data_IF_430998612733
#
_entry.id   IF_430998612733
#
_cell.length_a   1.000
_cell.length_b   1.000
_cell.length_c   1.000
_cell.angle_alpha   90.00
_cell.angle_beta   90.00
_cell.angle_gamma   90.00
#
_symmetry.space_group_name_H-M   'P 1'
#
loop_
_entity.id
_entity.type
_entity.pdbx_description
1 polymer ?
#
# COMPACT_ATOMS: atom_id res chain seq x y z
N UNK A 1 52.92 38.09 40.34
CA UNK A 1 51.63 38.28 40.76
C UNK A 1 50.85 37.12 40.06
N UNK A 2 50.35 36.30 40.93
CA UNK A 2 50.28 34.82 40.94
C UNK A 2 48.53 34.70 41.01
N UNK A 3 48.28 34.57 39.92
CA UNK A 3 45.99 34.21 40.19
C UNK A 3 46.19 32.50 39.94
N UNK A 4 46.00 32.56 41.06
CA UNK A 4 45.44 30.91 41.29
C UNK A 4 44.06 30.68 40.80
N UNK A 5 43.55 30.47 40.11
CA UNK A 5 42.02 29.82 39.34
C UNK A 5 42.00 28.72 39.96
N UNK A 6 40.47 28.26 40.83
CA UNK A 6 40.25 27.36 41.69
C UNK A 6 39.34 26.67 40.84
N UNK A 7 39.65 25.64 41.13
CA UNK A 7 38.34 24.13 40.45
C UNK A 7 36.72 24.18 40.99
N UNK A 8 35.60 24.05 40.52
CA UNK A 8 34.76 23.53 41.45
C UNK A 8 35.18 21.79 41.53
N UNK A 9 33.53 21.83 42.82
CA UNK A 9 33.62 20.58 43.78
C UNK A 9 32.80 19.47 42.57
N UNK A 10 33.44 18.54 42.72
CA UNK A 10 33.03 17.11 42.24
C UNK A 10 31.37 17.04 43.01
N UNK A 11 29.89 16.90 42.37
CA UNK A 11 28.99 15.98 42.76
C UNK A 11 28.54 14.54 42.81
N UNK A 12 28.88 13.88 43.94
CA UNK A 12 28.63 12.79 44.15
C UNK A 12 26.90 13.13 44.77
N UNK A 13 25.89 12.00 43.77
CA UNK A 13 24.57 12.11 44.18
C UNK A 13 24.48 10.47 44.06
N UNK A 14 24.13 9.46 44.86
CA UNK A 14 23.65 7.55 44.62
C UNK A 14 22.24 8.03 43.96
N UNK A 15 22.55 7.11 43.43
CA UNK A 15 21.04 6.74 43.05
C UNK A 15 21.35 5.01 42.93
N UNK A 16 20.79 4.00 44.26
CA UNK A 16 20.45 2.90 44.33
C UNK A 16 18.90 3.01 44.15
N UNK A 17 18.97 2.18 43.07
CA UNK A 17 16.78 1.92 43.11
C UNK A 17 16.89 0.54 42.37
N UNK A 18 16.86 -0.35 42.76
CA UNK A 18 15.95 -1.63 42.25
C UNK A 18 14.59 -2.10 41.97
N UNK A 19 14.75 -1.61 40.53
CA UNK A 19 13.01 -2.39 40.02
C UNK A 19 13.48 -3.43 38.92
N UNK A 20 13.45 -4.64 39.38
CA UNK A 20 13.81 -5.88 38.43
C UNK A 20 12.52 -6.35 37.48
N UNK A 21 12.49 -6.30 36.54
CA UNK A 21 11.94 -6.65 35.50
C UNK A 21 12.30 -7.89 34.40
N UNK A 22 12.12 -9.25 33.98
CA UNK A 22 12.60 -10.07 33.94
C UNK A 22 12.02 -10.17 32.31
N UNK A 23 13.12 -9.69 30.94
CA UNK A 23 12.39 -10.46 29.81
C UNK A 23 13.59 -10.81 29.44
N UNK A 24 13.65 -12.41 29.59
CA UNK A 24 14.51 -13.10 28.95
C UNK A 24 14.12 -13.10 27.57
N UNK A 25 15.21 -12.22 25.96
CA UNK A 25 14.82 -12.66 24.98
C UNK A 25 15.73 -13.42 24.55
N UNK A 26 15.37 -14.51 23.65
CA UNK A 26 16.09 -15.86 23.78
C UNK A 26 17.05 -15.16 22.25
N UNK A 27 18.26 -15.37 22.06
CA UNK A 27 18.78 -15.16 20.80
C UNK A 27 18.79 -16.60 20.08
N UNK A 28 18.09 -16.94 19.42
CA UNK A 28 18.49 -17.92 18.29
C UNK A 28 18.21 -17.43 17.33
N UNK A 29 20.64 -17.82 17.20
CA UNK A 29 21.27 -17.96 15.75
C UNK A 29 20.70 -18.22 15.13
N UNK A 30 19.70 -17.93 14.14
CA UNK A 30 19.38 -18.80 12.49
C UNK A 30 20.25 -18.41 11.72
N UNK A 31 21.18 -19.90 11.45
CA UNK A 31 22.23 -19.75 10.35
C UNK A 31 21.61 -20.23 9.10
N UNK A 32 22.04 -19.31 8.33
CA UNK A 32 21.73 -19.28 6.74
C UNK A 32 21.82 -20.53 6.59
N UNK A 33 20.47 -20.92 5.48
CA UNK A 33 20.63 -22.15 4.32
C UNK A 33 19.92 -21.82 3.31
N UNK A 34 21.03 -20.87 2.19
CA UNK A 34 20.26 -21.36 1.11
C UNK A 34 21.57 -21.89 -0.15
N UNK A 35 21.09 -22.59 -1.17
CA UNK A 35 21.61 -23.47 -2.22
C UNK A 35 20.94 -24.63 -2.28
N UNK A 36 20.04 -24.94 -2.81
CA UNK A 36 19.86 -25.98 -4.17
C UNK A 36 18.84 -25.68 -5.08
N UNK A 37 18.95 -26.43 -6.14
CA UNK A 37 17.37 -26.72 -6.92
C UNK A 37 16.79 -25.65 -7.76
N UNK A 38 17.58 -24.98 -9.12
CA UNK A 38 16.91 -24.89 -10.17
C UNK A 38 17.62 -24.73 -11.49
N UNK A 39 18.16 -26.09 -11.74
CA UNK A 39 18.35 -25.78 -13.45
C UNK A 39 18.02 -27.62 -13.24
N UNK A 40 16.84 -28.24 -14.29
CA UNK A 40 16.90 -28.01 -16.22
C UNK A 40 15.87 -28.41 -16.08
N UNK A 41 15.05 -27.85 -16.89
CA UNK A 41 14.10 -28.06 -17.91
C UNK A 41 13.83 -27.99 -19.10
N UNK A 42 14.79 -29.50 -20.11
CA UNK A 42 14.35 -29.54 -21.15
C UNK A 42 14.90 -31.22 -21.59
N UNK A 43 14.14 -32.03 -22.33
CA UNK A 43 13.99 -33.35 -22.55
C UNK A 43 13.12 -34.21 -22.15
N UNK A 44 12.28 -34.29 -22.71
CA UNK A 44 11.75 -35.36 -23.61
C UNK A 44 12.07 -36.86 -23.24
N UNK A 45 11.18 -37.62 -23.21
CA UNK A 45 10.68 -39.65 -23.54
C UNK A 45 11.87 -40.40 -22.40
N UNK A 46 10.24 -41.39 -22.51
CA UNK A 46 10.34 -42.83 -22.16
C UNK A 46 10.89 -43.70 -21.24
N UNK A 47 9.62 -44.95 -20.71
CA UNK A 47 10.30 -45.80 -20.11
C UNK A 47 9.46 -45.86 -18.54
N UNK A 48 8.36 -46.74 -18.38
CA UNK A 48 8.21 -47.60 -17.72
C UNK A 48 8.60 -47.66 -16.28
N UNK A 49 8.08 -47.72 -14.79
CA UNK A 49 8.12 -49.12 -14.00
C UNK A 49 7.34 -48.88 -12.54
N UNK A 50 5.78 -49.34 -12.15
CA UNK A 50 5.59 -49.39 -10.84
C UNK A 50 6.52 -50.32 -10.38
N UNK A 51 6.55 -50.45 -9.09
CA UNK A 51 4.92 -50.55 -8.50
C UNK A 51 4.82 -49.63 -6.64
N UNK A 52 3.31 -50.57 -6.17
CA UNK A 52 2.67 -50.85 -5.49
C UNK A 52 2.86 -49.55 -4.07
N UNK A 53 1.44 -49.87 -3.58
CA UNK A 53 0.75 -49.04 -2.40
C UNK A 53 1.06 -50.17 -1.39
N UNK A 54 1.08 -49.20 -0.16
CA UNK A 54 0.06 -49.92 0.68
C UNK A 54 -1.21 -48.49 1.22
N UNK A 55 -2.48 -48.79 1.85
CA UNK A 55 -2.91 -48.58 2.54
C UNK A 55 -3.53 -47.70 3.38
N UNK A 56 -4.88 -47.24 3.24
CA UNK A 56 -5.38 -45.76 3.83
C UNK A 56 -4.97 -45.32 5.55
N UNK A 57 -5.88 -44.90 5.62
CA UNK A 57 -7.13 -44.66 6.67
C UNK A 57 -7.95 -43.53 6.45
N UNK A 58 -9.04 -44.21 5.94
CA UNK A 58 -10.88 -42.92 5.16
C UNK A 58 -11.35 -42.49 6.51
N UNK A 59 -11.03 -41.05 6.48
CA UNK A 59 -11.78 -39.98 7.06
C UNK A 59 -12.82 -39.60 6.73
N UNK A 60 -14.03 -39.58 7.46
CA UNK A 60 -15.74 -39.57 7.74
C UNK A 60 -16.08 -37.61 6.70
N UNK A 61 -16.46 -38.04 5.69
CA UNK A 61 -17.41 -37.08 5.02
C UNK A 61 -18.31 -36.72 5.79
N UNK A 62 -18.51 -35.32 6.37
CA UNK A 62 -19.25 -34.88 7.10
C UNK A 62 -20.69 -34.86 6.34
N UNK A 63 -21.67 -34.81 6.51
CA UNK A 63 -23.28 -34.80 6.42
C UNK A 63 -23.66 -33.49 5.83
N UNK A 64 -23.73 -32.48 4.82
CA UNK A 64 -24.19 -31.35 4.57
C UNK A 64 -25.67 -31.74 4.46
N UNK A 65 -26.15 -30.64 5.36
CA UNK A 65 -27.76 -30.79 4.98
C UNK A 65 -28.55 -30.59 3.45
N UNK A 66 -28.81 -31.73 3.20
CA UNK A 66 -29.70 -31.19 1.99
C UNK A 66 -30.75 -30.41 2.58
N UNK A 67 -31.16 -29.11 1.60
CA UNK A 67 -31.98 -28.49 1.36
C UNK A 67 -32.42 -28.70 0.24
N UNK A 68 -33.84 -29.02 0.39
CA UNK A 68 -35.20 -29.30 -0.26
C UNK A 68 -35.15 -28.17 -1.52
N UNK A 69 -34.17 -28.53 -3.02
CA UNK A 69 -34.67 -28.34 -4.00
C UNK A 69 -36.17 -28.60 -4.19
N UNK A 70 -37.14 -27.94 -4.02
CA UNK A 70 -38.44 -27.97 -4.76
C UNK A 70 -38.03 -28.13 -6.30
N UNK A 71 -37.31 -28.67 -7.23
CA UNK A 71 -37.29 -28.69 -8.45
C UNK A 71 -38.92 -29.85 -8.83
N UNK A 72 -39.85 -28.38 -8.98
CA UNK A 72 -40.96 -28.26 -10.04
C UNK A 72 -40.16 -29.14 -10.94
N UNK A 73 -40.79 -30.44 -11.78
CA UNK A 73 -40.76 -31.18 -12.48
C UNK A 73 -41.34 -30.38 -13.79
N UNK A 74 -41.29 -29.61 -15.22
CA UNK A 74 -41.28 -29.59 -16.05
C UNK A 74 -40.88 -31.03 -16.36
N UNK A 75 -41.84 -31.78 -16.95
CA UNK A 75 -41.15 -33.08 -17.96
C UNK A 75 -41.78 -32.37 -19.21
N UNK A 76 -40.81 -32.31 -19.86
CA UNK A 76 -40.79 -32.06 -21.23
C UNK A 76 -41.20 -33.56 -21.76
N UNK A 77 -42.42 -33.68 -22.63
CA UNK A 77 -42.41 -34.83 -23.28
C UNK A 77 -42.12 -34.70 -24.54
N UNK A 78 -41.34 -36.58 -25.20
CA UNK A 78 -41.35 -36.28 -26.75
C UNK A 78 -42.29 -35.93 -27.56
N UNK A 79 -41.67 -35.06 -28.35
CA UNK A 79 -42.62 -34.43 -29.93
C UNK A 79 -42.43 -36.07 -30.65
N UNK A 80 -44.00 -36.40 -30.49
CA UNK A 80 -44.20 -37.23 -31.49
C UNK A 80 -45.10 -36.53 -32.45
N UNK A 81 -44.28 -36.29 -33.93
CA UNK A 81 -45.10 -35.92 -34.77
C UNK A 81 -45.99 -37.06 -35.06
N UNK A 82 -47.36 -36.28 -35.26
CA UNK A 82 -48.82 -36.21 -35.91
C UNK A 82 -48.86 -35.07 -36.54
N UNK A 83 -48.71 -34.85 -37.62
CA UNK A 83 -50.07 -33.84 -39.11
C UNK A 83 -51.22 -34.66 -38.89
N UNK A 84 -52.24 -33.60 -38.37
CA UNK A 84 -53.64 -33.89 -38.93
C UNK A 84 -54.17 -32.56 -39.30
N UNK A 85 -54.84 -32.56 -40.43
CA UNK A 85 -55.16 -30.94 -41.47
C UNK A 85 -56.34 -30.93 -40.83
N UNK A 86 -56.89 -29.95 -40.99
CA UNK A 86 -58.79 -29.09 -41.78
C UNK A 86 -59.35 -28.73 -40.69
N UNK A 87 -60.46 -28.35 -41.23
CA UNK A 87 -61.20 -27.39 -40.83
C UNK A 87 -60.97 -26.40 -39.62
N UNK A 88 -61.35 -24.85 -39.20
CA UNK A 88 -62.62 -24.36 -39.91
C UNK A 88 -63.55 -23.76 -38.79
N UNK A 89 -63.43 -22.45 -38.62
CA UNK A 89 -64.70 -21.97 -37.72
C UNK A 89 -64.88 -22.16 -36.57
N UNK A 90 -64.82 -21.43 -35.24
CA UNK A 90 -64.81 -21.70 -33.94
C UNK A 90 -65.09 -20.31 -33.20
N UNK A 91 -64.92 -19.35 -34.28
CA UNK A 91 -64.88 -17.86 -33.69
C UNK A 91 -66.85 -17.46 -33.25
N UNK A 92 -66.70 -17.82 -32.10
CA UNK A 92 -68.52 -17.80 -31.84
C UNK A 92 -68.62 -18.51 -30.27
N UNK A 93 -68.23 -18.38 -29.07
CA UNK A 93 -68.52 -18.62 -28.10
C UNK A 93 -67.96 -17.87 -27.14
N UNK A 94 -68.14 -16.99 -27.19
CA UNK A 94 -68.15 -15.75 -25.91
C UNK A 94 -68.94 -16.50 -25.15
N UNK A 95 -68.70 -16.90 -24.02
CA UNK A 95 -69.46 -17.27 -22.96
C UNK A 95 -69.70 -16.31 -22.23
N UNK A 96 -70.87 -15.59 -21.97
CA UNK A 96 -71.20 -14.13 -21.14
C UNK A 96 -70.33 -14.40 -19.89
N UNK A 97 -68.97 -14.24 -19.31
CA UNK A 97 -68.92 -13.93 -18.01
C UNK A 97 -69.82 -13.52 -17.23
N UNK A 98 -69.98 -14.34 -16.21
CA UNK A 98 -70.81 -13.72 -15.11
C UNK A 98 -70.47 -12.70 -14.13
N UNK A 99 -70.75 -11.48 -13.99
CA UNK A 99 -70.31 -10.63 -12.86
C UNK A 99 -69.92 -11.48 -11.94
N UNK A 100 -70.42 -12.62 -11.42
CA UNK A 100 -69.60 -13.17 -10.21
C UNK A 100 -68.20 -13.50 -10.13
N UNK A 101 -67.65 -13.63 -11.48
CA UNK A 101 -66.37 -14.64 -12.15
C UNK A 101 -65.32 -12.93 -12.09
N UNK A 102 -66.16 -12.16 -13.17
CA UNK A 102 -65.00 -10.60 -12.61
C UNK A 102 -64.67 -10.52 -11.22
N UNK A 103 -65.77 -10.23 -10.56
CA UNK A 103 -65.31 -9.82 -9.01
C UNK A 103 -64.52 -10.66 -8.38
N UNK A 104 -64.97 -12.27 -8.38
CA UNK A 104 -63.68 -12.99 -7.98
C UNK A 104 -62.55 -12.79 -9.01
N UNK A 105 -62.13 -12.37 -9.94
CA UNK A 105 -61.17 -12.20 -10.89
C UNK A 105 -60.15 -11.18 -10.52
N UNK A 106 -61.03 -9.81 -10.17
CA UNK A 106 -60.38 -8.45 -9.17
C UNK A 106 -60.02 -9.23 -8.34
N UNK A 107 -60.60 -9.40 -7.11
CA UNK A 107 -60.31 -9.99 -5.61
C UNK A 107 -59.14 -10.57 -5.73
N UNK A 108 -58.94 -11.73 -7.03
CA UNK A 108 -57.88 -12.44 -7.33
C UNK A 108 -56.31 -11.32 -7.77
N UNK A 109 -56.20 -10.30 -8.30
CA UNK A 109 -55.58 -9.41 -9.14
C UNK A 109 -55.35 -8.28 -7.77
N UNK A 110 -56.27 -8.00 -7.04
CA UNK A 110 -55.67 -7.39 -5.65
C UNK A 110 -55.26 -7.82 -4.73
N UNK A 111 -55.60 -9.55 -4.48
CA UNK A 111 -54.80 -10.09 -3.73
C UNK A 111 -52.85 -10.28 -4.10
N UNK A 112 -52.78 -10.80 -5.50
CA UNK A 112 -51.20 -10.37 -6.09
C UNK A 112 -50.67 -9.17 -6.10
N UNK A 113 -51.23 -8.41 -6.10
CA UNK A 113 -50.91 -6.76 -6.28
C UNK A 113 -50.36 -6.59 -4.86
N UNK A 114 -51.41 -6.78 -4.07
CA UNK A 114 -50.65 -6.62 -2.41
C UNK A 114 -49.68 -7.77 -2.02
N UNK A 115 -49.62 -8.92 -2.52
CA UNK A 115 -48.55 -9.96 -2.03
C UNK A 115 -47.04 -9.28 -2.90
N UNK A 116 -47.08 -9.01 -4.31
CA UNK A 116 -46.44 -8.75 -4.86
C UNK A 116 -45.50 -6.54 -4.35
N UNK A 117 -46.52 -5.98 -3.63
CA UNK A 117 -46.03 -4.66 -2.94
C UNK A 117 -45.43 -5.01 -1.92
N UNK A 118 -45.90 -6.10 -1.24
CA UNK A 118 -45.39 -6.63 0.01
C UNK A 118 -44.05 -7.21 -0.25
N UNK A 119 -43.47 -7.67 -0.97
CA UNK A 119 -42.96 -8.65 -1.95
C UNK A 119 -41.71 -7.37 -2.18
N UNK A 120 -42.05 -5.98 -2.73
CA UNK A 120 -41.22 -4.92 -3.20
C UNK A 120 -40.59 -4.72 -2.23
N UNK A 121 -41.14 -4.13 -1.16
CA UNK A 121 -41.23 -3.52 0.44
C UNK A 121 -40.17 -4.24 0.94
N UNK A 122 -40.11 -5.37 1.23
CA UNK A 122 -39.25 -6.25 2.10
C UNK A 122 -37.92 -6.69 0.94
N UNK A 123 -37.89 -6.36 -0.79
CA UNK A 123 -36.89 -5.73 -1.10
C UNK A 123 -36.21 -4.84 -0.68
N UNK A 124 -36.69 -3.89 -1.44
CA UNK A 124 -36.45 -2.75 -0.67
C UNK A 124 -35.88 -2.60 0.34
N UNK A 125 -36.16 -2.73 1.76
CA UNK A 125 -35.69 -2.92 3.30
C UNK A 125 -34.31 -4.13 2.83
N UNK A 126 -34.08 -5.08 2.22
CA UNK A 126 -33.05 -5.58 2.54
C UNK A 126 -31.99 -4.96 1.77
N UNK A 127 -32.35 -4.23 0.54
CA UNK A 127 -31.34 -3.59 0.00
C UNK A 127 -30.98 -2.03 0.95
N UNK A 128 -31.98 -1.84 1.68
CA UNK A 128 -31.51 -0.80 2.41
C UNK A 128 -30.34 -1.36 4.22
N UNK A 129 -30.40 -1.91 4.06
CA UNK A 129 -29.90 -3.18 5.21
C UNK A 129 -28.66 -3.76 4.44
N UNK A 130 -28.27 -3.80 3.44
CA UNK A 130 -27.19 -4.25 2.98
C UNK A 130 -26.37 -2.64 2.48
N UNK A 131 -27.00 -1.92 1.72
CA UNK A 131 -26.52 -0.80 2.00
C UNK A 131 -25.63 -0.14 3.02
N UNK A 132 -26.02 -0.25 4.13
CA UNK A 132 -25.88 0.24 5.54
C UNK A 132 -24.52 -0.85 5.81
N UNK A 133 -24.84 -1.55 5.64
CA UNK A 133 -23.13 -2.51 5.89
C UNK A 133 -22.64 -2.47 5.23
N UNK A 134 -22.41 -2.12 4.09
CA UNK A 134 -21.45 -2.19 2.97
C UNK A 134 -21.04 -0.68 2.67
N UNK A 135 -21.74 0.86 3.34
CA UNK A 135 -21.00 1.30 4.05
C UNK A 135 -19.95 1.36 5.45
N UNK A 136 -20.92 0.76 6.48
CA UNK A 136 -19.63 0.46 7.75
C UNK A 136 -18.81 -0.59 7.45
N UNK A 137 -19.16 -1.42 6.08
CA UNK A 137 -17.40 -1.78 5.92
C UNK A 137 -16.66 -1.08 5.34
N UNK A 138 -17.02 0.08 4.61
CA UNK A 138 -16.23 1.08 4.12
C UNK A 138 -15.01 1.74 4.97
N UNK A 139 -16.48 2.63 6.20
CA UNK A 139 -15.46 3.34 6.97
C UNK A 139 -14.63 2.52 8.00
N UNK A 140 -14.84 1.17 8.43
CA UNK A 140 -14.13 0.20 9.03
C UNK A 140 -12.38 -0.41 8.32
N UNK A 141 -13.06 -0.01 6.48
CA UNK A 141 -11.44 -0.24 5.89
C UNK A 141 -10.61 0.80 5.62
N UNK A 142 -11.43 1.90 5.48
CA UNK A 142 -10.68 3.12 5.60
C UNK A 142 -9.71 3.29 7.00
N UNK A 143 -10.40 3.16 8.18
CA UNK A 143 -9.76 3.13 9.23
C UNK A 143 -8.26 2.74 9.32
N UNK A 144 -8.20 1.03 8.84
CA UNK A 144 -7.50 0.32 8.79
C UNK A 144 -5.96 0.80 7.66
N UNK A 145 -6.81 1.87 6.68
CA UNK A 145 -5.60 1.79 5.28
C UNK A 145 -4.80 2.70 6.14
N UNK A 146 -5.71 4.16 7.05
CA UNK A 146 -5.01 5.35 7.64
C UNK A 146 -3.74 4.44 8.90
N UNK A 147 -4.42 3.73 9.92
CA UNK A 147 -3.79 2.98 10.85
C UNK A 147 -2.31 2.22 10.08
N UNK A 148 -2.36 2.33 8.80
CA UNK A 148 -0.95 1.04 8.32
C UNK A 148 -0.42 2.32 7.66
N UNK A 149 -0.80 3.31 7.06
CA UNK A 149 -0.02 4.60 6.17
C UNK A 149 0.56 5.05 7.77
N UNK A 150 -0.02 5.07 8.64
CA UNK A 150 0.79 5.88 10.34
C UNK A 150 1.90 5.20 10.78
N UNK A 151 1.59 3.49 10.77
CA UNK A 151 2.65 3.26 11.00
C UNK A 151 3.89 2.97 10.32
N UNK A 152 3.49 2.94 8.81
CA UNK A 152 4.74 3.05 7.31
C UNK A 152 5.15 4.23 7.95
N UNK A 153 4.95 5.19 8.03
CA UNK A 153 5.41 7.10 8.79
C UNK A 153 6.43 6.80 9.76
N UNK A 154 5.85 6.33 11.13
CA UNK A 154 6.41 6.19 12.06
C UNK A 154 7.57 4.98 11.63
N UNK A 155 7.48 4.13 11.01
CA UNK A 155 8.72 2.83 10.42
C UNK A 155 10.12 3.78 9.83
N UNK A 156 9.45 4.82 8.96
CA UNK A 156 10.44 5.49 8.16
C UNK A 156 11.30 6.36 9.13
N UNK A 157 10.69 7.23 9.63
CA UNK A 157 11.07 8.11 10.77
C UNK A 157 12.23 7.23 11.80
N UNK A 158 11.53 6.28 12.60
CA UNK A 158 12.33 5.73 13.56
C UNK A 158 13.84 4.94 12.99
N UNK A 159 13.42 4.57 11.76
CA UNK A 159 14.77 3.58 11.27
C UNK A 159 15.33 4.46 10.40
N UNK A 160 14.66 4.93 9.13
CA UNK A 160 15.18 5.56 8.24
C UNK A 160 15.78 7.05 7.93
N UNK A 161 15.71 7.92 8.85
CA UNK A 161 15.87 9.33 9.53
C UNK A 161 17.29 9.43 9.08
N UNK A 162 18.09 10.04 8.31
CA UNK A 162 19.41 10.77 7.95
C UNK A 162 19.86 11.26 9.53
N UNK A 163 20.69 11.24 10.42
CA UNK A 163 21.45 12.03 11.29
C UNK A 163 21.87 13.44 10.94
N UNK A 164 22.23 13.74 9.17
CA UNK A 164 22.89 14.84 9.41
C UNK A 164 21.36 16.04 8.91
N UNK A 165 20.58 15.73 8.22
CA UNK A 165 19.48 16.29 7.59
C UNK A 165 17.95 16.08 8.30
N UNK A 166 17.93 15.04 9.05
CA UNK A 166 16.84 14.64 10.18
C UNK A 166 15.32 15.04 9.23
N UNK A 167 15.97 14.42 7.92
CA UNK A 167 14.83 13.81 7.04
C UNK A 167 14.77 11.98 6.44
N UNK A 168 13.85 11.42 6.41
CA UNK A 168 13.98 10.18 5.30
C UNK A 168 15.30 10.14 4.60
N UNK A 169 15.88 9.51 4.83
CA UNK A 169 17.18 8.52 3.97
C UNK A 169 16.54 8.94 2.17
N UNK A 170 17.48 9.43 1.46
CA UNK A 170 17.24 9.58 0.05
C UNK A 170 18.43 9.25 -0.70
N UNK A 171 18.39 8.23 -1.59
CA UNK A 171 19.69 7.37 -1.90
C UNK A 171 20.79 7.36 -1.27
N UNK A 172 20.72 6.42 0.30
CA UNK A 172 21.34 6.04 1.19
C UNK A 172 22.60 5.31 0.96
N UNK A 173 23.81 6.22 1.47
CA UNK A 173 25.42 5.47 1.07
C UNK A 173 25.69 5.77 2.42
N UNK A 174 26.30 4.41 2.65
CA UNK A 174 27.14 3.60 3.89
C UNK A 174 28.46 3.81 3.87
N UNK A 175 29.56 4.85 4.71
CA UNK A 175 30.60 5.19 4.77
C UNK A 175 31.76 3.93 5.12
N UNK A 176 32.39 3.33 3.77
CA UNK A 176 33.84 2.41 3.58
C UNK A 176 34.95 3.19 3.83
N UNK A 177 35.93 2.35 4.57
CA UNK A 177 35.56 1.58 5.10
C UNK A 177 36.05 1.55 6.39
N UNK A 178 34.74 2.33 6.71
CA UNK A 178 34.50 2.80 8.29
C UNK A 178 33.70 1.41 8.95
N UNK A 179 34.36 0.60 10.22
CA UNK A 179 34.23 -0.33 10.97
C UNK A 179 32.67 0.38 10.98
N UNK A 180 32.17 1.04 10.80
CA UNK A 180 31.03 1.88 12.28
C UNK A 180 29.52 1.47 11.03
N UNK A 181 29.74 1.50 9.57
CA UNK A 181 28.72 1.11 8.58
C UNK A 181 27.66 2.03 8.66
N UNK A 182 27.50 3.07 9.41
CA UNK A 182 26.54 4.58 9.44
C UNK A 182 26.32 4.89 8.15
N UNK A 183 24.64 4.84 7.62
CA UNK A 183 24.42 5.37 6.64
C UNK A 183 23.27 6.91 6.38
N UNK A 184 23.74 7.39 5.56
CA UNK A 184 23.27 8.95 5.28
C UNK A 184 22.87 9.22 4.09
N UNK A 185 21.99 10.44 3.52
CA UNK A 185 21.37 10.70 2.29
C UNK A 185 22.68 10.93 1.35
N UNK A 186 22.72 10.82 0.37
CA UNK A 186 24.14 10.60 -0.19
C UNK A 186 23.93 11.93 -0.62
N UNK A 187 23.54 13.36 -1.20
CA UNK A 187 23.99 14.83 -0.90
C UNK A 187 24.58 14.86 0.37
N UNK A 188 23.67 14.66 1.77
CA UNK A 188 24.19 14.85 2.68
C UNK A 188 25.48 14.84 3.53
N UNK A 189 25.85 13.51 2.90
CA UNK A 189 27.23 12.48 3.20
C UNK A 189 28.71 13.54 2.39
N UNK A 190 27.95 13.64 1.22
CA UNK A 190 28.99 14.27 0.61
C UNK A 190 29.15 15.71 0.86
N UNK A 191 28.13 16.50 1.28
CA UNK A 191 28.50 17.94 1.55
C UNK A 191 29.14 17.59 3.15
N UNK A 192 28.77 17.04 3.96
CA UNK A 192 29.57 16.69 5.03
C UNK A 192 31.45 16.16 5.14
N UNK A 193 31.41 15.67 3.98
CA UNK A 193 32.71 15.24 3.08
C UNK A 193 33.62 15.89 2.34
N UNK A 194 32.97 16.93 1.99
CA UNK A 194 33.88 18.13 0.85
C UNK A 194 33.38 19.17 1.93
N UNK A 195 32.63 19.35 2.78
CA UNK A 195 33.24 20.61 3.92
C UNK A 195 34.73 20.79 4.54
N UNK A 196 35.14 19.24 4.81
CA UNK A 196 36.88 19.43 5.02
C UNK A 196 37.74 19.67 4.38
N UNK A 197 37.57 19.93 3.08
CA UNK A 197 38.36 19.53 1.58
C UNK A 197 38.51 21.26 1.61
N UNK A 198 39.80 21.62 2.05
CA UNK A 198 40.33 22.92 1.66
C UNK A 198 40.38 23.58 0.24
N UNK A 199 39.90 24.79 0.38
CA UNK A 199 39.64 25.41 -0.85
C UNK A 199 41.07 25.44 -1.44
N UNK A 200 41.95 26.44 -1.05
CA UNK A 200 43.02 26.56 -1.53
C UNK A 200 43.76 25.59 -2.09
N UNK A 201 43.91 24.28 -2.35
CA UNK A 201 44.73 23.35 -2.44
C UNK A 201 44.20 22.00 -2.92
N UNK A 202 42.75 22.64 -2.49
CA UNK A 202 42.41 21.21 -2.74
C UNK A 202 42.19 19.87 -2.39
N UNK A 203 42.99 19.87 -1.44
CA UNK A 203 43.58 18.50 -0.49
C UNK A 203 42.46 18.48 1.09
N UNK A 204 42.56 17.16 1.79
CA UNK A 204 41.96 17.24 2.81
C UNK A 204 42.91 16.98 3.95
N UNK A 205 43.10 17.96 4.55
CA UNK A 205 44.56 17.78 5.17
C UNK A 205 44.20 17.58 6.81
N UNK A 206 42.96 17.40 7.20
CA UNK A 206 42.70 16.96 8.48
C UNK A 206 41.88 15.46 7.91
N UNK A 207 41.84 14.50 8.43
CA UNK A 207 41.57 13.30 9.03
C UNK A 207 39.31 13.25 8.57
N UNK A 208 39.16 12.71 7.85
CA UNK A 208 37.37 13.16 7.38
C UNK A 208 37.23 11.92 8.32
N UNK A 209 36.12 11.87 9.67
CA UNK A 209 35.44 10.92 10.39
C UNK A 209 34.01 10.90 9.87
N UNK A 210 33.58 9.83 10.67
CA UNK A 210 32.14 9.75 10.25
C UNK A 210 31.76 10.25 11.55
N UNK A 211 30.37 11.28 10.66
CA UNK A 211 29.15 12.06 11.69
C UNK A 211 29.42 11.55 13.29
N UNK A 212 28.39 10.21 13.37
CA UNK A 212 28.23 9.55 14.46
C UNK A 212 28.96 8.91 15.58
N UNK A 213 30.02 8.37 15.19
CA UNK A 213 30.92 7.86 15.64
C UNK A 213 32.50 8.27 15.83
N UNK A 214 32.81 8.85 14.90
CA UNK A 214 34.20 9.50 14.75
C UNK A 214 35.31 8.56 13.97
N UNK A 215 34.71 7.88 14.01
CA UNK A 215 35.53 6.74 12.66
C UNK A 215 35.98 6.85 11.85
N UNK A 216 37.47 7.01 11.41
CA UNK A 216 38.09 7.07 10.08
C UNK A 216 37.96 6.46 9.39
N UNK A 217 37.54 7.65 8.31
CA UNK A 217 37.47 7.11 6.91
C UNK A 217 38.38 6.70 6.38
N UNK A 218 38.67 6.21 4.97
CA UNK A 218 39.94 6.38 4.00
C UNK A 218 40.70 7.52 4.15
N UNK A 219 42.04 7.80 4.07
CA UNK A 219 42.48 8.77 3.43
C UNK A 219 42.65 8.36 2.21
N UNK A 220 42.31 9.63 1.19
CA UNK A 220 41.94 9.67 -0.24
C UNK A 220 43.49 10.12 -0.72
N UNK A 221 44.33 9.22 -1.74
CA UNK A 221 45.28 8.85 -2.03
C UNK A 221 45.33 10.27 -2.77
N UNK A 222 46.49 11.22 -2.63
CA UNK A 222 46.76 12.19 -3.68
C UNK A 222 47.34 11.75 -5.30
N UNK A 223 47.94 10.64 -5.29
CA UNK A 223 48.49 10.41 -6.53
C UNK A 223 47.00 9.87 -7.24
N UNK A 224 46.98 10.77 -8.72
CA UNK A 224 45.93 9.90 -10.22
C UNK A 224 46.98 9.36 -10.50
N UNK A 225 46.36 8.09 -11.11
CA UNK A 225 44.80 7.71 -11.50
C UNK A 225 44.64 7.13 -9.43
N UNK A 226 43.80 7.02 -9.07
CA UNK A 226 43.02 6.52 -8.02
C UNK A 226 42.80 5.10 -7.76
N UNK A 227 42.69 4.22 -6.79
CA UNK A 227 41.89 3.15 -7.12
C UNK A 227 40.49 2.98 -6.69
N UNK A 228 39.53 2.11 -7.55
CA UNK A 228 38.04 2.27 -7.15
C UNK A 228 37.99 1.87 -5.41
N UNK A 229 38.56 1.23 -5.04
CA UNK A 229 38.56 0.43 -3.79
C UNK A 229 39.00 1.74 -2.53
N UNK A 230 39.52 3.18 -3.39
CA UNK A 230 39.55 4.11 -1.95
C UNK A 230 38.27 5.05 -1.92
N UNK A 231 37.48 4.50 -3.23
CA UNK A 231 36.20 5.54 -2.41
C UNK A 231 35.32 5.56 -1.24
N UNK A 232 35.58 6.63 -0.55
CA UNK A 232 34.72 6.38 0.73
C UNK A 232 33.28 6.37 1.14
N UNK A 233 32.40 6.12 0.11
CA UNK A 233 31.24 5.96 -0.05
C UNK A 233 30.76 4.04 -1.22
N UNK A 234 29.57 3.66 -0.34
CA UNK A 234 29.18 2.29 -0.52
C UNK A 234 27.86 2.75 -0.69
N UNK A 235 26.76 2.41 -2.60
CA UNK A 235 25.57 2.19 -2.10
C UNK A 235 25.04 1.26 -0.80
N UNK A 236 23.87 1.98 -0.69
CA UNK A 236 23.26 0.54 0.74
C UNK A 236 21.93 0.22 -0.17
N UNK A 237 22.18 -0.39 -0.83
CA UNK A 237 21.02 -1.17 -2.07
C UNK A 237 19.88 -2.02 -0.68
N UNK A 238 20.31 -2.19 0.68
CA UNK A 238 19.21 -2.46 1.18
C UNK A 238 18.44 -1.55 1.88
N UNK A 239 18.94 -0.73 2.31
CA UNK A 239 18.09 0.51 3.20
C UNK A 239 17.17 1.17 1.56
N UNK A 240 17.62 1.30 0.83
CA UNK A 240 17.79 2.09 -0.67
C UNK A 240 15.97 1.13 -1.14
N UNK A 241 16.28 -0.03 -1.39
CA UNK A 241 14.89 -0.54 -1.38
C UNK A 241 13.93 -0.77 -0.39
N UNK A 242 14.25 -0.88 0.82
CA UNK A 242 13.30 -0.88 1.98
C UNK A 242 12.41 0.97 1.99
N UNK A 243 13.58 1.68 2.44
CA UNK A 243 12.85 3.27 1.73
C UNK A 243 12.19 3.53 0.79
N UNK A 244 12.08 2.77 -0.41
CA UNK A 244 11.52 3.24 -1.76
C UNK A 244 10.15 2.58 -1.94
N UNK A 245 10.07 0.95 -0.99
CA UNK A 245 8.83 0.44 -0.77
C UNK A 245 8.28 1.00 0.23
N UNK A 246 8.53 1.60 1.53
CA UNK A 246 7.58 2.28 2.16
C UNK A 246 7.00 3.25 1.33
N UNK A 247 7.77 4.04 0.90
CA UNK A 247 7.74 5.47 0.41
C UNK A 247 6.65 5.04 -0.65
N UNK A 248 6.26 4.05 -1.65
CA UNK A 248 5.77 3.98 -2.37
C UNK A 248 4.40 3.53 -1.68
N UNK A 249 4.22 2.65 -0.82
CA UNK A 249 3.32 2.26 0.02
C UNK A 249 2.39 3.65 0.52
N UNK A 250 3.02 4.54 1.31
CA UNK A 250 2.42 5.49 1.74
C UNK A 250 1.62 6.77 0.16
N UNK A 251 2.59 6.43 -0.98
CA UNK A 251 1.55 7.45 -1.90
C UNK A 251 0.85 6.82 -2.72
N UNK A 252 -0.02 5.42 -2.95
CA UNK A 252 -0.65 4.94 -3.05
C UNK A 252 -1.86 5.11 -2.18
N UNK A 253 -2.81 5.27 -3.20
CA UNK A 253 -4.17 4.85 -2.60
C UNK A 253 -4.93 4.32 -2.30
N UNK A 254 -5.95 4.12 -1.01
CA UNK A 254 -6.23 2.75 -0.14
C UNK A 254 -7.94 2.51 -1.69
N UNK A 255 -7.30 1.06 -2.01
CA UNK A 255 -7.82 0.46 -2.87
C UNK A 255 -10.04 0.97 -2.76
N UNK A 256 -10.22 0.87 -1.89
CA UNK A 256 -11.56 1.48 -1.18
C UNK A 256 -12.44 2.75 -2.53
N UNK A 257 -11.47 3.23 -2.70
CA UNK A 257 -11.99 4.61 -3.04
C UNK A 257 -12.03 4.37 -4.78
N UNK A 258 -11.33 3.32 -5.32
CA UNK A 258 -11.36 3.38 -6.75
C UNK A 258 -12.69 1.92 -7.21
N UNK A 259 -13.59 1.57 -5.80
CA UNK A 259 -14.72 0.64 -6.27
C UNK A 259 -15.79 1.74 -5.75
N UNK A 260 -15.66 2.49 -6.84
CA UNK A 260 -16.90 3.51 -7.65
C UNK A 260 -17.32 2.14 -8.89
N UNK A 261 -18.15 1.14 -8.03
CA UNK A 261 -18.68 0.43 -8.89
C UNK A 261 -19.47 1.00 -9.65
N UNK A 262 -18.97 1.08 -11.09
CA UNK A 262 -19.74 1.77 -12.65
C UNK A 262 -20.43 0.52 -12.39
N UNK A 263 -21.85 1.58 -11.17
CA UNK A 263 -23.56 1.09 -11.85
C UNK A 263 -23.53 1.13 -13.09
N UNK A 264 -22.95 0.22 -14.13
CA UNK A 264 -23.79 0.46 -15.72
C UNK A 264 -25.22 0.60 -15.39
N UNK A 265 -25.60 1.74 -15.48
CA UNK A 265 -26.46 2.54 -16.21
C UNK A 265 -27.17 2.21 -17.07
N UNK A 266 -27.26 0.61 -17.36
CA UNK A 266 -28.57 -0.03 -18.17
C UNK A 266 -29.43 0.11 -18.48
N UNK A 267 -29.84 1.52 -18.12
CA UNK A 267 -31.40 1.68 -18.23
C UNK A 267 -31.41 2.30 -19.47
N UNK A 268 -31.67 1.87 -20.22
CA UNK A 268 -32.05 2.37 -21.71
C UNK A 268 -32.30 1.49 -23.10
N UNK A 269 -32.78 0.28 -22.50
CA UNK A 269 -33.53 -0.28 -24.44
C UNK A 269 -34.76 -1.07 -24.61
N UNK A 270 -35.76 -0.70 -23.12
CA UNK A 270 -37.10 -1.05 -22.87
C UNK A 270 -38.16 0.33 -23.31
N UNK A 271 -38.54 0.72 -24.35
CA UNK A 271 -38.71 2.26 -24.22
C UNK A 271 -40.41 2.36 -24.21
N UNK A 272 -40.54 3.62 -23.83
CA UNK A 272 -41.78 4.50 -24.05
C UNK A 272 -41.89 5.86 -24.29
N UNK A 273 -41.96 6.32 -25.35
CA UNK A 273 -42.33 7.70 -26.30
C UNK A 273 -43.44 7.63 -25.29
N UNK A 274 -43.48 8.96 -24.45
CA UNK A 274 -44.46 9.62 -24.48
C UNK A 274 -43.72 11.39 -24.32
N UNK A 275 -44.52 12.05 -25.26
CA UNK A 275 -44.37 13.79 -25.14
C UNK A 275 -45.13 13.88 -23.80
N UNK A 276 -44.82 15.30 -23.69
CA UNK A 276 -45.29 16.46 -22.49
C UNK A 276 -45.14 15.82 -21.15
N UNK A 277 -44.54 17.07 -20.34
CA UNK A 277 -45.00 18.47 -20.06
C UNK A 277 -43.99 19.11 -19.33
N UNK A 278 -44.40 20.41 -19.38
CA UNK A 278 -43.54 21.69 -18.80
C UNK A 278 -44.09 21.68 -17.40
N UNK A 279 -43.07 21.77 -15.93
CA UNK A 279 -43.63 22.30 -15.16
C UNK A 279 -42.42 22.08 -14.23
N UNK A 280 -41.66 23.00 -13.56
CA UNK A 280 -42.00 24.22 -12.61
C UNK A 280 -41.08 23.46 -11.09
N UNK A 281 -39.87 23.73 -10.66
CA UNK A 281 -39.34 24.03 -9.65
C UNK A 281 -39.82 22.70 -8.44
N UNK A 282 -38.50 22.17 -8.05
CA UNK A 282 -38.52 21.58 -6.52
C UNK A 282 -37.16 22.47 -5.94
N UNK A 283 -37.46 23.02 -4.81
CA UNK A 283 -36.44 23.57 -3.94
C UNK A 283 -35.79 22.66 -3.25
N UNK A 284 -34.63 23.02 -3.45
CA UNK A 284 -33.32 22.24 -3.00
C UNK A 284 -33.43 22.26 -1.11
N UNK A 285 -33.77 21.27 -0.69
CA UNK A 285 -33.92 20.92 1.18
C UNK A 285 -32.58 20.64 1.11
N UNK A 286 -31.84 22.06 1.65
CA UNK A 286 -30.62 22.13 2.58
C UNK A 286 -30.43 20.91 3.40
N UNK A 287 -29.74 20.34 2.94
CA UNK A 287 -29.10 19.20 4.27
C UNK A 287 -28.23 19.48 5.28
N UNK A 288 -29.07 20.01 6.50
CA UNK A 288 -27.74 20.11 7.58
C UNK A 288 -26.85 19.27 7.83
N UNK A 289 -26.02 19.71 7.74
CA UNK A 289 -24.61 18.46 8.06
C UNK A 289 -24.79 18.98 9.72
N UNK A 290 -25.16 17.82 10.62
CA UNK A 290 -24.75 17.88 12.10
C UNK A 290 -23.38 17.94 12.35
N UNK A 291 -22.85 19.54 12.52
CA UNK A 291 -21.67 19.46 13.31
C UNK A 291 -21.96 19.34 14.46
N UNK A 292 -20.92 17.82 14.80
CA UNK A 292 -21.31 17.19 16.05
C UNK A 292 -19.53 16.79 16.18
N UNK A 293 -18.99 17.66 17.15
CA UNK A 293 -18.04 17.62 18.54
C UNK A 293 -16.52 16.18 17.81
N UNK A 294 -16.07 16.69 16.69
CA UNK A 294 -14.72 15.61 16.01
C UNK A 294 -13.64 16.76 16.83
N UNK A 295 -13.03 17.03 17.47
CA UNK A 295 -12.09 18.69 17.18
C UNK A 295 -10.90 18.24 17.99
N UNK A 296 -10.72 17.26 18.35
CA UNK A 296 -9.40 17.65 18.67
C UNK A 296 -8.57 15.76 18.29
N UNK A 297 -8.71 15.12 17.26
CA UNK A 297 -7.88 13.79 16.81
C UNK A 297 -6.84 14.25 15.46
N UNK A 298 -7.22 15.30 14.86
CA UNK A 298 -6.81 15.58 13.57
C UNK A 298 -5.56 16.25 13.07
N UNK A 299 -4.84 16.65 13.93
CA UNK A 299 -2.86 16.59 13.96
C UNK A 299 -2.44 15.64 13.38
N UNK A 300 -2.72 14.21 13.09
CA UNK A 300 -1.53 13.46 12.74
C UNK A 300 -2.20 12.96 11.74
N UNK A 301 -3.03 13.41 11.02
CA UNK A 301 -3.83 13.18 9.70
C UNK A 301 -3.05 13.43 8.39
N UNK A 302 -2.71 15.17 8.99
CA UNK A 302 -1.87 15.93 7.87
C UNK A 302 -0.85 15.22 7.37
N UNK A 303 -0.10 14.28 8.39
CA UNK A 303 1.10 14.49 7.97
C UNK A 303 1.90 12.95 6.50
N UNK A 304 0.25 12.67 6.81
CA UNK A 304 0.23 10.92 5.83
C UNK A 304 -0.13 11.78 4.36
N UNK A 305 -1.21 12.79 4.16
CA UNK A 305 -1.52 13.38 3.01
C UNK A 305 -0.04 14.10 2.26
N UNK A 306 0.85 14.52 2.85
CA UNK A 306 2.22 15.58 2.23
C UNK A 306 2.78 14.18 1.48
N UNK A 307 2.51 12.77 1.58
CA UNK A 307 3.59 11.89 1.22
C UNK A 307 2.65 11.11 0.05
N UNK A 308 1.18 11.59 -0.13
CA UNK A 308 0.78 11.13 -1.51
C UNK A 308 1.13 10.95 -2.74
N UNK A 309 0.88 10.74 -3.64
CA UNK A 309 1.16 11.02 -5.18
C UNK A 309 0.69 12.21 -5.36
N UNK A 310 1.76 13.34 -5.99
CA UNK A 310 1.70 14.79 -5.80
C UNK A 310 2.16 15.33 -4.58
N UNK A 311 1.92 14.80 -3.76
CA UNK A 311 2.47 15.61 -2.39
C UNK A 311 3.87 15.91 -2.22
N UNK A 312 3.90 17.18 -1.48
CA UNK A 312 5.34 17.79 -1.33
C UNK A 312 6.57 17.28 -0.85
N UNK A 313 6.23 16.87 0.31
CA UNK A 313 7.19 15.60 0.91
C UNK A 313 7.87 15.05 -0.05
N UNK A 314 7.13 13.62 -0.52
CA UNK A 314 6.91 13.07 -1.34
C UNK A 314 7.98 13.53 -2.36
N UNK A 315 7.62 14.59 -3.04
CA UNK A 315 8.40 15.28 -4.40
C UNK A 315 9.96 15.75 -3.93
N UNK A 316 9.89 16.25 -2.76
CA UNK A 316 10.80 16.94 -2.70
C UNK A 316 12.09 15.60 -2.33
N UNK A 317 11.55 14.63 -1.51
CA UNK A 317 12.71 13.65 -1.12
C UNK A 317 12.89 12.57 -2.28
N UNK A 318 11.80 12.55 -3.93
CA UNK A 318 12.48 12.02 -5.08
C UNK A 318 13.21 13.01 -5.53
N UNK A 319 13.19 14.28 -5.54
CA UNK A 319 14.18 15.12 -5.96
C UNK A 319 15.56 14.49 -5.35
N UNK A 320 15.80 14.84 -3.85
CA UNK A 320 17.07 14.58 -2.96
C UNK A 320 17.31 13.45 -3.75
N UNK A 321 16.84 12.23 -3.74
CA UNK A 321 16.94 10.41 -4.25
C UNK A 321 18.09 10.94 -5.41
N UNK A 322 17.23 11.72 -6.25
CA UNK A 322 17.89 11.48 -7.95
C UNK A 322 18.67 12.17 -8.13
N UNK A 323 19.03 13.67 -7.01
CA UNK A 323 19.97 14.50 -7.24
C UNK A 323 21.14 13.47 -6.14
N UNK A 324 20.90 13.13 -5.06
CA UNK A 324 22.27 12.23 -4.76
C UNK A 324 23.01 10.86 -5.24
N UNK A 325 21.51 10.23 -6.13
CA UNK A 325 22.44 8.90 -7.18
C UNK A 325 22.80 10.00 -8.22
N UNK A 326 22.50 10.96 -8.77
CA UNK A 326 23.28 11.47 -10.21
C UNK A 326 24.92 12.07 -9.49
N UNK A 327 24.82 12.89 -8.04
CA UNK A 327 26.63 13.28 -8.15
C UNK A 327 27.42 12.10 -7.39
N UNK A 328 26.19 11.01 -6.31
CA UNK A 328 27.42 9.76 -6.09
C UNK A 328 27.74 8.90 -7.37
N UNK A 329 27.00 9.24 -8.11
CA UNK A 329 27.29 8.35 -9.28
C UNK A 329 28.49 9.09 -10.45
N UNK A 330 28.15 10.36 -10.47
CA UNK A 330 29.45 11.30 -11.00
C UNK A 330 30.53 10.93 -10.17
N UNK A 331 30.71 11.18 -9.30
CA UNK A 331 31.63 11.07 -8.34
C UNK A 331 32.41 9.76 -8.44
N UNK A 332 31.80 9.00 -8.25
CA UNK A 332 32.07 7.32 -8.69
C UNK A 332 33.23 6.98 -9.86
N UNK A 333 32.26 7.67 -11.00
CA UNK A 333 33.19 7.30 -12.19
C UNK A 333 33.94 8.00 -12.15
N UNK A 334 34.80 9.48 -11.94
CA UNK A 334 35.18 10.16 -12.16
C UNK A 334 36.44 9.93 -10.77
N UNK A 335 36.18 9.53 -9.99
CA UNK A 335 36.76 9.14 -8.81
C UNK A 335 38.28 8.83 -8.93
N UNK A 336 38.98 7.94 -10.03
CA UNK A 336 40.46 7.98 -10.43
C UNK A 336 40.97 9.50 -11.05
N UNK A 337 40.01 9.82 -11.89
CA UNK A 337 41.01 10.77 -12.50
C UNK A 337 40.80 12.18 -11.88
N UNK A 338 40.29 12.54 -10.89
CA UNK A 338 39.64 13.43 -10.30
C UNK A 338 41.06 14.24 -10.06
N UNK A 339 41.58 15.62 -10.39
CA UNK A 339 42.50 15.90 -9.58
C UNK A 339 41.95 17.12 -8.63
N UNK A 340 42.56 17.58 -7.34
CA UNK A 340 42.55 19.11 -6.19
C UNK A 340 41.75 19.67 -6.99
N UNK A 341 41.60 19.92 -8.16
CA UNK A 341 41.12 21.05 -8.62
C UNK A 341 39.23 20.88 -8.80
N UNK A 342 39.21 19.32 -9.54
CA UNK A 342 37.68 18.86 -9.63
C UNK A 342 37.03 19.06 -8.21
N UNK A 343 38.04 18.68 -6.93
CA UNK A 343 37.11 18.29 -5.73
C UNK A 343 36.97 20.07 -5.13
N UNK A 344 37.28 20.87 -5.35
CA UNK A 344 37.44 22.39 -5.34
C UNK A 344 35.97 23.01 -6.23
N UNK A 345 35.72 22.22 -7.22
CA UNK A 345 34.52 22.58 -8.19
C UNK A 345 33.53 21.81 -7.94
N UNK A 346 33.85 20.21 -7.58
CA UNK A 346 32.60 19.49 -6.44
C UNK A 346 32.34 20.46 -4.97
N UNK A 347 33.15 20.99 -4.37
CA UNK A 347 32.86 21.55 -3.05
C UNK A 347 32.18 22.70 -3.61
N UNK A 348 32.31 23.60 -4.28
CA UNK A 348 31.68 24.78 -4.77
C UNK A 348 30.06 24.44 -5.35
N UNK A 349 29.95 23.68 -6.29
CA UNK A 349 28.49 22.81 -6.53
C UNK A 349 27.85 22.65 -5.93
N UNK A 350 28.28 21.64 -4.66
CA UNK A 350 27.97 21.81 -3.43
C UNK A 350 27.23 22.31 -2.39
N UNK A 351 27.96 23.38 -2.24
CA UNK A 351 28.02 24.72 -1.60
C UNK A 351 28.59 24.36 -0.25
N UNK A 352 29.06 24.17 -0.31
CA UNK A 352 30.23 23.69 0.91
C UNK A 352 31.58 24.19 0.95
#
# INVERSE_FOLDING_TARGET
MTKHLRRPPLFSANNDALMSLHESSHLEVRRSTRLKNREFAASKTLAASQPESPSAPRTKKRKAPVLNDDQGCDVEPPLSSKRATTSGSDIRRSQRITTTELDRREKRLLHREQDLKSRSDDLEERILSFSRKEDETAIMMLHLAEREKEGILKQLDEYFTCSLCYDILAAPYSLNPSQCGHTFCGICILKWFFSRLHRACGAWHESVDCPICRSLLIMVPDPTPRLQITFPFIPNRVTDSAVEGLVEKLAQEPLCSQAKIKREDNESTWGSQSRKDRGKGCVGKKRETLEGEEMEKSSDTMAVDVWREGGDMRAEWLKKDREGKREMEFLLKHWPTMASQDFVAMKMKLGV
#
